data_IF_339040121650
#
_entry.id   IF_339040121650
#
_cell.length_a   1.000
_cell.length_b   1.000
_cell.length_c   1.000
_cell.angle_alpha   90.00
_cell.angle_beta   90.00
_cell.angle_gamma   90.00
#
_symmetry.space_group_name_H-M   'P 1'
#
loop_
_entity.id
_entity.type
_entity.pdbx_description
1 polymer ?
#
# COMPACT_ATOMS: atom_id res chain seq x y z
N UNK A 1 8.20 -10.41 1.82
CA UNK A 1 6.78 -10.49 1.81
C UNK A 1 6.23 -11.90 1.23
N UNK A 2 5.12 -12.29 2.14
CA UNK A 2 4.71 -13.70 1.87
C UNK A 2 3.31 -13.53 1.28
N UNK A 3 2.76 -13.09 1.97
CA UNK A 3 0.59 -12.60 1.55
C UNK A 3 0.51 -11.05 1.93
N UNK A 4 -0.41 -10.59 0.94
CA UNK A 4 -1.08 -9.30 1.05
C UNK A 4 -2.75 -10.04 0.94
N UNK A 5 -3.13 -8.78 1.53
CA UNK A 5 -4.92 -8.62 1.31
C UNK A 5 -5.16 -7.34 0.90
N UNK A 6 -5.95 -7.18 0.29
CA UNK A 6 -6.24 -5.80 -0.07
C UNK A 6 -7.20 -5.24 0.29
N UNK A 7 -7.36 -3.98 0.56
CA UNK A 7 -8.74 -2.73 1.62
C UNK A 7 -8.48 -1.78 0.46
N UNK A 8 -9.92 -1.46 0.20
CA UNK A 8 -10.32 -1.36 -0.70
C UNK A 8 -11.44 0.25 0.23
N UNK A 9 -11.95 1.42 -0.29
CA UNK A 9 -12.92 1.90 -0.09
C UNK A 9 -13.29 2.48 -1.62
N UNK A 10 -14.49 2.52 -2.06
CA UNK A 10 -14.56 2.44 -3.78
C UNK A 10 -16.29 3.22 -3.70
N UNK A 11 -15.61 4.15 -4.71
CA UNK A 11 -17.21 5.64 -4.97
C UNK A 11 -17.61 4.40 -6.24
N UNK A 12 -18.90 3.85 -6.33
CA UNK A 12 -19.71 3.06 -6.95
C UNK A 12 -20.41 4.14 -7.81
N UNK A 13 -21.02 5.43 -7.36
CA UNK A 13 -21.78 6.09 -7.95
C UNK A 13 -21.51 6.88 -8.80
N UNK A 14 -19.79 7.62 -8.65
CA UNK A 14 -19.14 8.11 -9.41
C UNK A 14 -17.81 7.45 -10.53
N UNK A 15 -17.88 6.22 -10.05
CA UNK A 15 -16.30 5.64 -10.62
C UNK A 15 -16.77 4.55 -11.31
N UNK A 16 -16.50 4.27 -12.28
CA UNK A 16 -16.84 2.89 -13.38
C UNK A 16 -15.82 1.73 -12.56
N UNK A 17 -17.05 0.39 -12.55
CA UNK A 17 -16.50 -0.91 -11.97
C UNK A 17 -15.38 -1.11 -12.74
N UNK A 18 -14.96 -1.12 -13.83
CA UNK A 18 -13.55 -1.12 -14.78
C UNK A 18 -12.38 -0.52 -13.63
N UNK A 19 -12.53 0.62 -13.43
CA UNK A 19 -11.72 1.61 -12.30
C UNK A 19 -11.36 0.47 -11.08
N UNK A 20 -12.23 -0.05 -10.29
CA UNK A 20 -11.80 -0.96 -9.40
C UNK A 20 -10.97 -2.20 -10.03
N UNK A 21 -11.19 -3.34 -10.89
CA UNK A 21 -10.86 -4.11 -11.25
C UNK A 21 -9.36 -3.69 -12.17
N UNK A 22 -8.97 -2.48 -12.42
CA UNK A 22 -7.36 -2.09 -13.16
C UNK A 22 -6.70 -1.64 -11.82
N UNK A 23 -7.20 -1.04 -10.54
CA UNK A 23 -6.68 -0.88 -9.14
C UNK A 23 -6.42 -1.92 -8.46
N UNK A 24 -7.12 -3.08 -8.24
CA UNK A 24 -7.19 -4.25 -8.44
C UNK A 24 -6.14 -5.30 -8.73
N UNK A 25 -5.99 -5.01 -10.44
CA UNK A 25 -4.76 -5.48 -11.20
C UNK A 25 -3.38 -5.06 -10.23
N UNK A 26 -3.35 -3.61 -10.10
CA UNK A 26 -2.29 -2.95 -10.49
C UNK A 26 -1.26 -3.61 -8.79
N UNK A 27 -2.25 -3.27 -7.66
CA UNK A 27 -2.00 -3.67 -6.24
C UNK A 27 -1.46 -5.31 -6.79
N UNK A 28 -2.05 -6.27 -7.04
CA UNK A 28 -1.53 -7.28 -7.59
C UNK A 28 -0.48 -7.94 -8.23
N UNK A 29 -0.30 -7.09 -9.04
CA UNK A 29 0.93 -6.94 -9.78
C UNK A 29 2.18 -6.98 -8.74
N UNK A 30 2.30 -5.68 -7.63
CA UNK A 30 3.55 -5.47 -7.08
C UNK A 30 3.78 -6.75 -6.16
N UNK A 31 2.25 -7.07 -5.14
CA UNK A 31 2.75 -8.11 -4.75
C UNK A 31 3.39 -9.14 -5.49
N UNK A 32 3.48 -9.47 -6.39
CA UNK A 32 3.43 -10.92 -7.08
C UNK A 32 5.40 -10.42 -7.73
N UNK A 33 5.58 -9.12 -7.46
CA UNK A 33 7.05 -8.80 -8.15
C UNK A 33 7.83 -9.14 -6.56
N UNK A 34 6.91 -9.16 -5.35
CA UNK A 34 7.91 -9.14 -4.52
C UNK A 34 7.98 -10.90 -4.04
N UNK A 35 6.99 -11.31 -4.95
CA UNK A 35 7.13 -13.08 -4.67
C UNK A 35 6.12 -13.69 -3.92
N UNK A 36 5.19 -11.88 -3.47
CA UNK A 36 4.36 -12.35 -2.69
C UNK A 36 2.88 -13.38 -3.22
N UNK A 37 1.68 -13.28 -2.31
CA UNK A 37 0.45 -13.73 -3.02
C UNK A 37 -0.39 -13.02 -2.23
N UNK A 38 -1.48 -12.56 -3.32
CA UNK A 38 -2.66 -11.80 -3.11
C UNK A 38 -3.54 -13.09 -2.55
N UNK A 39 -3.94 -13.51 -1.28
CA UNK A 39 -5.11 -13.58 -0.29
C UNK A 39 -6.38 -13.55 0.28
N UNK A 40 -6.67 -12.00 -0.58
CA UNK A 40 -8.14 -12.29 -1.01
C UNK A 40 -8.13 -10.17 -0.29
N UNK A 41 -9.19 -10.07 0.44
CA UNK A 41 -8.98 -8.45 1.00
C UNK A 41 -10.60 -7.97 1.36
N UNK A 42 -11.26 -7.11 1.58
CA UNK A 42 -12.31 -6.43 1.69
C UNK A 42 -12.42 -4.77 1.23
N UNK A 43 -13.71 -4.96 0.43
CA UNK A 43 -14.20 -3.19 0.13
C UNK A 43 -15.03 -2.84 0.89
N UNK A 44 -15.19 -1.57 1.02
CA UNK A 44 -16.61 -1.09 1.40
C UNK A 44 -16.76 0.12 0.98
N UNK A 45 -18.05 0.41 0.31
CA UNK A 45 -18.39 1.62 -0.55
C UNK A 45 -17.95 2.82 0.64
N UNK A 46 -17.50 3.84 -0.07
CA UNK A 46 -17.29 5.13 0.42
C UNK A 46 -17.31 6.30 -0.44
N UNK A 47 -17.55 7.66 -0.48
CA UNK A 47 -17.75 8.91 -1.37
C UNK A 47 -15.97 9.23 -1.69
N UNK A 48 -15.09 8.97 -1.34
CA UNK A 48 -13.66 8.59 -1.36
C UNK A 48 -12.85 7.23 -1.82
N UNK A 49 -12.21 7.23 -2.59
CA UNK A 49 -11.29 6.40 -2.97
C UNK A 49 -10.22 6.16 -2.28
N UNK A 50 -10.54 4.88 -1.40
CA UNK A 50 -8.87 4.59 -0.96
C UNK A 50 -8.36 3.04 -1.19
N UNK A 51 -7.42 2.80 -1.23
CA UNK A 51 -6.56 2.02 -1.55
C UNK A 51 -5.00 1.56 -0.71
N UNK A 52 -4.96 0.49 -0.18
CA UNK A 52 -4.13 -0.68 0.49
C UNK A 52 -4.16 -1.45 0.42
N UNK A 53 -2.69 -2.18 1.39
CA UNK A 53 -2.56 -3.39 0.93
C UNK A 53 -2.20 -3.56 2.31
N UNK A 54 -2.94 -4.62 3.30
CA UNK A 54 -2.30 -5.44 4.72
C UNK A 54 -1.16 -6.51 4.14
N UNK A 55 0.17 -6.23 4.61
CA UNK A 55 1.35 -6.96 4.08
C UNK A 55 1.93 -7.21 5.11
N UNK A 56 1.98 -9.32 5.11
CA UNK A 56 2.60 -9.99 6.18
C UNK A 56 3.96 -10.54 5.28
N UNK A 57 4.89 -10.23 6.41
CA UNK A 57 6.20 -11.20 5.54
C UNK A 57 7.13 -11.99 6.79
N UNK A 58 8.22 -12.31 6.98
CA UNK A 58 8.97 -12.60 7.50
C UNK A 58 10.73 -12.17 7.28
N UNK A 59 10.72 -12.35 8.57
CA UNK A 59 12.36 -11.50 8.43
C UNK A 59 13.45 -12.50 9.29
N UNK A 60 14.24 -12.07 9.58
CA UNK A 60 14.65 -12.71 10.61
C UNK A 60 15.07 -11.68 11.78
N UNK A 61 14.52 -11.99 13.25
CA UNK A 61 14.80 -11.10 14.15
C UNK A 61 16.40 -10.31 14.27
N UNK A 62 17.21 -10.02 13.90
CA UNK A 62 18.48 -9.30 13.82
C UNK A 62 18.58 -8.56 12.90
N UNK A 63 17.69 -8.75 11.24
CA UNK A 63 17.64 -7.86 10.54
C UNK A 63 16.30 -6.83 10.72
N UNK A 64 15.50 -7.00 12.03
CA UNK A 64 14.33 -6.35 11.78
C UNK A 64 14.79 -4.81 11.43
N UNK A 65 13.70 -3.71 11.00
CA UNK A 65 13.97 -2.43 10.92
C UNK A 65 12.98 -2.23 11.43
N UNK A 66 13.26 -1.45 12.62
CA UNK A 66 11.81 -0.98 13.32
C UNK A 66 11.17 0.69 12.92
N UNK A 67 10.47 1.68 13.03
CA UNK A 67 10.04 2.81 12.83
C UNK A 67 10.52 3.91 14.01
N UNK A 68 11.82 3.50 14.66
CA UNK A 68 12.29 4.24 16.37
C UNK A 68 13.32 3.52 16.35
N UNK A 69 14.29 3.06 15.28
CA UNK A 69 15.43 2.79 15.34
C UNK A 69 16.55 3.39 14.70
N UNK A 70 16.26 4.81 14.23
CA UNK A 70 17.20 5.46 13.37
C UNK A 70 18.28 6.38 14.92
N UNK A 71 19.47 6.61 14.58
CA UNK A 71 20.31 6.95 15.38
C UNK A 71 21.28 8.30 14.55
N UNK A 72 21.75 8.42 15.02
CA UNK A 72 22.16 10.11 14.91
C UNK A 72 23.90 9.51 14.19
N UNK A 73 23.98 9.77 12.61
CA UNK A 73 24.96 9.80 11.82
C UNK A 73 24.45 8.66 11.15
N UNK A 74 23.08 7.90 10.77
CA UNK A 74 22.09 7.26 9.66
C UNK A 74 22.04 8.22 8.71
N UNK A 75 22.12 7.73 7.61
CA UNK A 75 21.71 8.78 6.70
C UNK A 75 19.78 8.24 5.91
N UNK A 76 19.14 9.57 6.37
CA UNK A 76 17.66 9.12 5.52
C UNK A 76 17.56 9.25 4.02
N UNK A 77 17.43 8.06 3.46
CA UNK A 77 16.66 8.47 2.15
C UNK A 77 15.25 8.62 1.80
N UNK A 78 14.94 9.60 1.22
CA UNK A 78 13.00 9.96 0.34
C UNK A 78 13.59 8.68 -1.01
N UNK A 79 12.79 8.11 -1.12
CA UNK A 79 12.61 7.56 -2.34
C UNK A 79 11.13 7.29 -3.16
N UNK A 80 10.67 8.44 -2.49
CA UNK A 80 9.65 9.11 -3.60
C UNK A 80 9.64 11.25 -3.20
N UNK A 81 8.99 11.56 -4.08
CA UNK A 81 8.89 12.83 -4.14
C UNK A 81 8.39 13.66 -3.10
N UNK A 82 8.86 14.56 -2.62
CA UNK A 82 8.17 15.84 -1.35
C UNK A 82 7.06 16.51 -2.48
N UNK A 83 6.05 16.91 -1.68
CA UNK A 83 4.71 18.18 -1.86
C UNK A 83 3.50 17.09 -1.90
N UNK A 84 3.30 15.89 -1.39
CA UNK A 84 1.67 15.21 -1.25
C UNK A 84 1.11 16.17 -0.05
N UNK A 85 1.54 16.71 0.93
CA UNK A 85 1.02 17.18 1.84
C UNK A 85 0.53 18.95 1.27
N UNK A 86 1.44 19.58 0.15
CA UNK A 86 1.32 20.82 0.06
C UNK A 86 -0.18 20.47 -1.27
N UNK A 87 -0.12 19.66 -1.92
CA UNK A 87 -0.94 19.09 -3.26
C UNK A 87 -2.45 18.99 -2.67
N UNK A 88 -2.41 18.21 -1.62
CA UNK A 88 -3.61 17.91 -1.34
C UNK A 88 -4.47 18.99 0.25
N UNK A 89 -4.02 19.63 -0.07
CA UNK A 89 -4.38 21.45 1.06
C UNK A 89 -4.23 22.24 0.62
N UNK A 90 -4.03 22.41 -0.55
CA UNK A 90 -4.36 23.43 -1.37
C UNK A 90 -5.23 23.42 -2.47
#
# INVERSE_FOLDING_TARGET
VKTALNIVGFDKVNLPSDALTEILKGGNEKIRECGGVLMGGHTIESPEMYYGLSVTGLIHPDKISRNNTAKVGHVLILTKPLGTGILSTA
#
